data_IF_283262651589
#
_entry.id   IF_283262651589
#
_cell.length_a   1.000
_cell.length_b   1.000
_cell.length_c   1.000
_cell.angle_alpha   90.00
_cell.angle_beta   90.00
_cell.angle_gamma   90.00
#
_symmetry.space_group_name_H-M   'P 1'
#
loop_
_entity.id
_entity.type
_entity.pdbx_description
1 polymer ?
#
# COMPACT_ATOMS: atom_id res chain seq x y z
N UNK A 1 -6.02 -8.33 -24.85
CA UNK A 1 -7.16 -8.52 -24.09
C UNK A 1 -6.01 -9.71 -22.25
N UNK A 2 -6.04 -8.29 -21.47
CA UNK A 2 -6.30 -9.07 -20.39
C UNK A 2 -6.59 -9.77 -19.64
N UNK A 3 -6.04 -11.07 -19.40
CA UNK A 3 -6.74 -12.13 -18.65
C UNK A 3 -7.14 -11.69 -17.11
N UNK A 4 -8.02 -11.84 -16.45
CA UNK A 4 -8.84 -11.59 -15.37
C UNK A 4 -8.59 -13.29 -14.78
N UNK A 5 -7.67 -13.09 -13.88
CA UNK A 5 -7.46 -13.77 -12.82
C UNK A 5 -8.78 -13.86 -11.66
N UNK A 6 -9.54 -14.98 -11.32
CA UNK A 6 -10.17 -15.34 -10.28
C UNK A 6 -9.38 -15.36 -9.09
N UNK A 7 -9.40 -15.19 -8.29
CA UNK A 7 -8.61 -15.04 -6.81
C UNK A 7 -9.68 -15.40 -5.73
N UNK A 8 -9.44 -16.06 -4.48
CA UNK A 8 -9.94 -15.91 -3.14
C UNK A 8 -8.52 -15.42 -2.40
N UNK A 9 -9.08 -14.25 -1.58
CA UNK A 9 -8.69 -13.55 -0.10
C UNK A 9 -9.37 -14.20 1.13
N UNK A 10 -8.22 -14.12 2.34
CA UNK A 10 -8.93 -14.22 3.39
C UNK A 10 -8.52 -13.02 4.16
N UNK A 11 -9.80 -12.31 4.69
CA UNK A 11 -9.30 -10.78 5.48
C UNK A 11 -10.02 -11.11 6.60
N UNK A 12 -9.52 -10.06 7.81
CA UNK A 12 -10.41 -10.60 9.27
C UNK A 12 -11.27 -9.31 8.62
N UNK A 13 -12.48 -9.91 9.63
CA UNK A 13 -13.93 -8.72 9.53
C UNK A 13 -13.85 -7.32 9.39
N UNK A 14 -13.39 -6.96 10.27
CA UNK A 14 -13.40 -5.32 10.06
C UNK A 14 -12.42 -4.83 9.16
N UNK A 15 -10.97 -5.84 8.74
CA UNK A 15 -10.60 -5.05 7.59
C UNK A 15 -11.48 -5.31 5.66
N UNK A 16 -12.31 -5.98 5.89
CA UNK A 16 -13.05 -6.36 4.89
C UNK A 16 -14.59 -5.78 4.98
N UNK A 17 -15.41 -5.24 6.09
CA UNK A 17 -16.03 -3.98 6.09
C UNK A 17 -15.39 -2.81 6.09
N UNK A 18 -14.37 -2.53 6.64
CA UNK A 18 -13.49 -1.15 5.86
C UNK A 18 -13.16 -1.10 4.86
N UNK A 19 -12.35 -2.03 3.66
CA UNK A 19 -12.14 -2.24 2.55
C UNK A 19 -14.15 -1.58 1.56
N UNK A 20 -14.46 -2.78 1.94
CA UNK A 20 -15.85 -2.34 1.32
C UNK A 20 -16.33 -1.02 1.44
N UNK A 21 -16.74 0.03 2.60
CA UNK A 21 -16.82 1.26 2.45
C UNK A 21 -16.41 1.84 1.87
N UNK A 22 -14.77 2.01 1.50
CA UNK A 22 -13.59 2.76 1.10
C UNK A 22 -14.33 2.82 -0.36
N UNK A 23 -14.29 1.41 -0.72
CA UNK A 23 -14.46 0.82 -1.86
C UNK A 23 -15.61 1.71 -2.96
N UNK A 24 -16.77 1.67 -1.85
CA UNK A 24 -18.62 2.55 -2.51
C UNK A 24 -18.15 4.08 -2.24
N UNK A 25 -17.13 4.38 -1.24
CA UNK A 25 -17.43 6.05 -1.17
C UNK A 25 -16.50 6.69 -2.51
N UNK A 26 -15.51 5.13 -3.35
CA UNK A 26 -14.68 5.82 -4.14
C UNK A 26 -15.33 5.66 -5.73
N UNK A 27 -16.49 4.89 -5.15
CA UNK A 27 -17.62 4.63 -6.82
C UNK A 27 -16.91 3.30 -7.54
N UNK A 28 -16.20 2.47 -6.23
CA UNK A 28 -15.36 1.60 -7.20
C UNK A 28 -15.92 0.05 -6.56
N UNK A 29 -16.04 -0.94 -7.41
CA UNK A 29 -15.88 -2.16 -6.69
C UNK A 29 -14.79 -2.85 -6.02
N UNK A 30 -15.32 -3.47 -5.30
CA UNK A 30 -14.34 -4.06 -4.01
C UNK A 30 -13.00 -4.78 -4.78
N UNK A 31 -13.51 -5.32 -5.47
CA UNK A 31 -12.19 -6.18 -6.46
C UNK A 31 -10.84 -5.04 -6.92
N UNK A 32 -12.48 -4.03 -7.65
CA UNK A 32 -11.04 -3.34 -8.29
C UNK A 32 -9.90 -2.53 -7.07
N UNK A 33 -10.51 -1.99 -6.08
CA UNK A 33 -10.21 -1.00 -4.88
C UNK A 33 -8.78 -2.16 -4.36
N UNK A 34 -8.77 -3.43 -4.07
CA UNK A 34 -8.34 -4.39 -3.48
C UNK A 34 -7.27 -4.48 -4.52
N UNK A 35 -7.22 -4.62 -5.85
CA UNK A 35 -6.26 -4.85 -7.06
C UNK A 35 -5.51 -3.13 -6.92
N UNK A 36 -6.23 -2.54 -6.86
CA UNK A 36 -5.55 -0.96 -6.97
C UNK A 36 -4.44 -1.14 -5.19
N UNK A 37 -4.40 -1.34 -4.45
CA UNK A 37 -3.99 -1.36 -3.18
C UNK A 37 -2.79 -2.16 -3.18
N UNK A 38 -2.91 -3.59 -3.98
CA UNK A 38 -1.77 -4.30 -4.10
C UNK A 38 -0.95 -3.91 -5.09
N UNK A 39 -1.40 -3.23 -6.54
CA UNK A 39 -0.57 -2.30 -7.25
C UNK A 39 0.35 -1.53 -7.00
N UNK A 40 0.01 -0.96 -6.12
CA UNK A 40 0.45 0.33 -5.21
C UNK A 40 1.43 -0.36 -3.98
N UNK A 41 0.72 -1.42 -3.52
CA UNK A 41 2.04 -1.60 -2.70
C UNK A 41 3.34 -2.44 -3.47
N UNK A 42 2.93 -2.58 -4.72
CA UNK A 42 4.15 -3.34 -5.13
C UNK A 42 4.83 -2.63 -6.25
N UNK A 43 4.09 -0.85 -6.18
CA UNK A 43 5.22 -0.36 -6.87
C UNK A 43 6.00 0.83 -5.96
N UNK A 44 5.80 0.05 -4.94
CA UNK A 44 6.81 0.76 -3.65
C UNK A 44 5.97 1.98 -3.03
N UNK A 45 5.21 2.24 -3.56
CA UNK A 45 4.26 3.41 -2.82
C UNK A 45 3.77 3.18 -1.74
N UNK A 46 3.99 3.12 -0.62
CA UNK A 46 3.05 3.46 0.48
C UNK A 46 1.84 4.46 0.69
N UNK A 47 1.00 3.60 0.07
CA UNK A 47 0.09 4.63 0.45
C UNK A 47 -0.32 4.36 2.01
N UNK A 48 -0.19 5.05 2.53
CA UNK A 48 -0.38 5.29 3.93
C UNK A 48 -1.88 6.23 3.90
N UNK A 49 -3.01 6.18 4.17
CA UNK A 49 -3.98 7.18 3.93
C UNK A 49 -3.44 7.67 5.49
N UNK A 50 -3.59 9.24 4.78
CA UNK A 50 -3.34 10.33 6.25
C UNK A 50 -4.45 10.20 7.03
N UNK A 51 -4.42 9.57 8.17
CA UNK A 51 -5.49 9.79 9.27
C UNK A 51 -5.42 11.23 9.16
N UNK A 52 -6.64 11.88 8.93
CA UNK A 52 -6.91 12.97 9.38
C UNK A 52 -7.45 12.69 11.28
N UNK A 53 -6.48 13.09 11.80
CA UNK A 53 -7.33 12.62 13.37
C UNK A 53 -8.17 13.76 13.04
N UNK A 54 -9.73 13.53 13.22
CA UNK A 54 -10.62 14.50 13.61
C UNK A 54 -11.28 13.73 14.77
N UNK A 55 -10.30 14.75 15.99
CA UNK A 55 -10.59 14.50 17.39
C UNK A 55 -9.92 15.49 18.39
N UNK A 56 -10.89 16.55 18.57
CA UNK A 56 -11.00 17.70 19.65
C UNK A 56 -10.51 17.11 20.72
N UNK A 57 -9.26 17.69 21.02
CA UNK A 57 -9.21 17.97 22.59
C UNK A 57 -9.21 17.10 23.51
N UNK A 58 -8.36 16.09 23.99
CA UNK A 58 -7.94 16.21 25.30
C UNK A 58 -6.94 14.63 25.70
N UNK A 59 -5.89 14.81 25.81
CA UNK A 59 -4.81 14.21 26.18
C UNK A 59 -3.27 14.47 25.83
N UNK A 60 -3.06 14.86 26.57
CA UNK A 60 -1.43 15.59 26.83
C UNK A 60 -0.88 14.48 27.57
N UNK A 61 0.03 14.25 27.03
CA UNK A 61 1.59 13.04 27.70
C UNK A 61 1.76 11.85 27.05
N UNK A 62 1.93 12.05 25.65
CA UNK A 62 3.10 11.37 25.30
C UNK A 62 4.28 12.27 24.29
N UNK A 63 4.45 12.41 25.27
CA UNK A 63 6.17 13.38 24.10
C UNK A 63 7.03 11.98 23.97
N UNK A 64 7.60 11.24 23.71
CA UNK A 64 8.42 10.57 23.15
C UNK A 64 8.67 10.53 21.92
N UNK A 65 9.63 11.32 21.45
CA UNK A 65 10.87 10.63 21.19
C UNK A 65 11.09 9.83 20.07
N UNK A 66 10.69 9.57 18.74
CA UNK A 66 10.92 8.75 17.46
C UNK A 66 11.71 9.86 16.57
N UNK A 67 12.73 10.09 17.35
CA UNK A 67 13.79 10.50 16.37
C UNK A 67 13.86 9.75 14.88
N UNK A 68 13.11 9.57 13.83
CA UNK A 68 13.28 8.94 12.78
C UNK A 68 14.34 9.59 11.95
N UNK A 69 15.37 9.15 11.93
CA UNK A 69 16.89 9.72 11.33
C UNK A 69 16.40 9.18 9.74
N UNK A 70 16.62 10.88 9.24
CA UNK A 70 16.64 11.05 7.54
C UNK A 70 17.86 10.09 6.60
N UNK A 71 17.24 9.24 6.87
CA UNK A 71 18.51 8.56 6.44
C UNK A 71 18.24 7.90 4.85
N UNK A 72 18.36 9.07 3.60
CA UNK A 72 17.90 8.96 2.11
C UNK A 72 18.86 7.30 2.00
N UNK A 73 18.12 6.16 1.64
CA UNK A 73 18.30 4.53 1.53
C UNK A 73 18.14 5.35 -0.34
N UNK A 74 19.11 5.65 -0.46
CA UNK A 74 19.14 5.56 -2.33
C UNK A 74 19.88 4.22 -2.40
N UNK A 75 19.22 3.18 -3.24
CA UNK A 75 19.05 2.23 -3.89
C UNK A 75 19.71 2.23 -4.95
N UNK A 76 21.35 2.81 -4.97
CA UNK A 76 22.00 2.33 -6.69
C UNK A 76 21.68 1.28 -7.15
N UNK A 77 21.06 0.51 -8.49
CA UNK A 77 21.31 -0.87 -8.96
C UNK A 77 22.36 -1.06 -9.64
N UNK A 78 22.79 -1.14 -9.36
CA UNK A 78 24.47 -1.92 -10.63
C UNK A 78 23.81 -2.66 -12.02
N UNK A 79 25.05 -2.79 -12.46
CA UNK A 79 24.51 -3.10 -13.97
C UNK A 79 24.52 -4.67 -13.90
N UNK A 80 24.72 -5.37 -13.14
CA UNK A 80 24.59 -6.87 -13.03
C UNK A 80 23.38 -7.27 -12.36
N UNK A 81 22.82 -6.34 -11.57
CA UNK A 81 21.24 -6.48 -11.11
C UNK A 81 20.36 -6.24 -12.36
N UNK A 82 20.86 -4.84 -13.26
CA UNK A 82 19.52 -4.67 -14.14
C UNK A 82 19.71 -5.62 -14.83
N UNK A 83 21.12 -6.50 -15.66
CA UNK A 83 20.95 -7.67 -16.44
C UNK A 83 19.91 -8.75 -15.87
N UNK A 84 20.05 -9.26 -14.76
CA UNK A 84 19.32 -10.42 -14.29
C UNK A 84 17.55 -9.87 -14.06
N UNK A 85 17.54 -8.42 -13.78
CA UNK A 85 16.19 -7.89 -14.16
C UNK A 85 15.55 -8.08 -15.47
N UNK A 86 16.46 -8.13 -16.66
CA UNK A 86 16.20 -7.89 -17.90
C UNK A 86 15.99 -9.31 -18.58
N UNK A 87 16.81 -10.12 -17.90
CA UNK A 87 16.31 -11.64 -18.11
C UNK A 87 15.26 -12.24 -17.61
N UNK A 88 14.63 -11.48 -16.32
CA UNK A 88 13.51 -12.70 -15.70
C UNK A 88 12.26 -11.81 -16.36
N UNK A 89 12.67 -11.15 -17.15
CA UNK A 89 11.12 -9.99 -17.81
C UNK A 89 11.23 -10.76 -18.98
N UNK A 90 11.87 -11.71 -19.54
CA UNK A 90 11.75 -12.33 -20.95
C UNK A 90 10.84 -13.48 -21.39
N UNK A 91 10.09 -13.35 -20.18
CA UNK A 91 8.53 -14.25 -20.56
C UNK A 91 7.52 -13.51 -20.71
#
# INVERSE_FOLDING_TARGET
MSKKVKTTITLSPHIKDFASKEASSLGLDFSAYITILIAEKMRGNIITPSIKSSTDDAASNISEEIAIDKKENVVTIDSDQENEIDRLLQW
#
